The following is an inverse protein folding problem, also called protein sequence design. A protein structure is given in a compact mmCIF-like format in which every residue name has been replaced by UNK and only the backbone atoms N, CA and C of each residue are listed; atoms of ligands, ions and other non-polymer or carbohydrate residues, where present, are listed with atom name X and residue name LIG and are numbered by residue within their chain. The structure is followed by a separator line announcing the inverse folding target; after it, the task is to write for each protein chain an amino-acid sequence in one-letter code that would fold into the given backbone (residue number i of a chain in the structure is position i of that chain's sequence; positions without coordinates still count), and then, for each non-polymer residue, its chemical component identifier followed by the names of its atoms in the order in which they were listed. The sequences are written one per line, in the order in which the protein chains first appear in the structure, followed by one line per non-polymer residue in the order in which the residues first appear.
data_IF_743050089592
#
_entry.id   IF_743050089592
#
_cell.length_a   1.000
_cell.length_b   1.000
_cell.length_c   1.000
_cell.angle_alpha   90.00
_cell.angle_beta   90.00
_cell.angle_gamma   90.00
#
_symmetry.space_group_name_H-M   'P 1'
#
loop_
_entity.id
_entity.type
_entity.pdbx_description
1 polymer ?
#
# COMPACT_ATOMS: atom_id res chain seq x y z
N UNK A 1 -70.00 16.23 1.89
CA UNK A 1 -70.27 17.16 1.30
C UNK A 1 -69.50 18.46 2.65
N UNK A 2 -69.05 19.47 1.47
CA UNK A 2 -68.70 20.14 2.52
C UNK A 2 -67.15 20.89 2.94
N UNK A 3 -66.18 21.20 2.76
CA UNK A 3 -65.50 22.36 2.17
C UNK A 3 -65.40 23.10 3.26
N UNK A 4 -63.99 23.87 3.79
CA UNK A 4 -63.50 25.21 4.19
C UNK A 4 -63.88 25.75 5.18
N UNK A 5 -63.26 26.14 5.71
CA UNK A 5 -63.01 27.43 6.73
C UNK A 5 -62.09 27.43 7.58
N UNK A 6 -61.35 28.59 7.48
CA UNK A 6 -60.28 29.33 8.06
C UNK A 6 -58.76 28.70 8.78
N UNK A 7 -57.67 29.54 8.93
CA UNK A 7 -57.71 30.96 9.17
C UNK A 7 -55.55 30.85 8.52
N UNK A 8 -55.84 32.33 7.88
CA UNK A 8 -55.08 33.44 7.85
C UNK A 8 -54.37 33.44 9.14
N UNK A 9 -52.68 33.16 9.12
CA UNK A 9 -51.63 34.05 9.33
C UNK A 9 -50.54 33.94 8.76
N UNK A 10 -50.56 35.03 7.85
CA UNK A 10 -49.05 34.88 7.18
C UNK A 10 -47.60 35.54 8.69
N UNK A 11 -47.13 34.97 8.76
CA UNK A 11 -45.88 34.64 9.53
C UNK A 11 -45.20 35.86 8.72
N UNK A 12 -44.46 36.80 9.17
CA UNK A 12 -43.27 37.33 8.05
C UNK A 12 -42.25 36.01 7.78
N UNK A 13 -41.89 36.60 6.80
CA UNK A 13 -40.72 35.27 6.44
C UNK A 13 -39.38 35.90 7.18
N UNK A 14 -38.95 35.24 8.25
CA UNK A 14 -37.74 35.69 8.90
C UNK A 14 -36.53 35.87 7.81
N UNK A 15 -35.97 37.01 8.34
CA UNK A 15 -34.54 37.29 7.75
C UNK A 15 -33.67 36.10 8.09
N UNK A 16 -33.30 35.34 7.07
CA UNK A 16 -32.64 34.20 6.85
C UNK A 16 -31.27 35.18 6.75
N UNK A 17 -30.47 35.29 7.71
CA UNK A 17 -28.56 35.79 7.90
C UNK A 17 -28.14 34.94 7.09
N UNK A 18 -27.58 35.58 5.44
CA UNK A 18 -27.19 34.91 4.92
C UNK A 18 -25.75 34.05 5.71
N UNK A 19 -25.26 32.96 5.32
CA UNK A 19 -24.05 32.27 5.84
C UNK A 19 -23.25 33.03 5.80
N UNK A 20 -22.31 33.24 6.96
CA UNK A 20 -20.82 33.84 7.40
C UNK A 20 -19.79 33.05 6.28
N UNK A 21 -19.28 33.55 5.69
CA UNK A 21 -18.47 32.93 4.51
C UNK A 21 -17.41 33.29 5.17
N UNK A 22 -16.45 31.63 5.72
CA UNK A 22 -14.66 31.77 6.24
C UNK A 22 -14.29 31.46 4.99
N UNK A 23 -12.90 32.39 5.10
CA UNK A 23 -12.07 32.46 3.75
C UNK A 23 -11.30 31.34 3.42
N UNK A 24 -11.51 30.83 2.78
CA UNK A 24 -11.12 29.52 2.60
C UNK A 24 -9.52 29.03 2.86
N UNK A 25 -8.77 30.09 2.99
CA UNK A 25 -7.87 29.86 3.49
C UNK A 25 -7.09 31.28 4.57
N UNK A 26 -6.77 30.77 5.42
CA UNK A 26 -6.03 31.65 6.21
C UNK A 26 -4.43 31.42 7.40
N UNK A 27 -3.70 32.16 6.63
CA UNK A 27 -2.44 31.98 7.00
C UNK A 27 -2.16 31.91 8.46
N UNK A 28 -1.84 31.29 9.03
CA UNK A 28 -1.19 30.66 10.34
C UNK A 28 -0.05 30.57 10.12
N UNK A 29 0.78 31.45 10.90
CA UNK A 29 2.08 31.55 11.27
C UNK A 29 2.60 30.49 11.66
N UNK A 30 1.76 29.21 12.42
CA UNK A 30 2.70 28.28 12.79
C UNK A 30 2.31 26.95 12.06
N UNK A 31 2.07 27.21 10.79
CA UNK A 31 2.21 26.14 9.31
C UNK A 31 3.54 26.41 8.79
N UNK A 32 4.05 26.91 9.33
CA UNK A 32 6.28 27.05 8.83
C UNK A 32 6.81 26.03 8.92
N UNK A 33 6.37 25.66 10.21
CA UNK A 33 7.07 24.44 10.90
C UNK A 33 6.81 22.94 10.46
N UNK A 34 5.59 22.92 10.26
CA UNK A 34 4.95 21.63 10.19
C UNK A 34 5.15 20.97 8.66
N UNK A 35 5.95 20.42 8.64
CA UNK A 35 6.44 19.70 7.19
C UNK A 35 4.68 18.97 7.42
N UNK A 36 3.85 19.18 6.32
CA UNK A 36 3.07 18.20 5.48
C UNK A 36 3.73 16.84 5.10
N UNK A 37 3.79 15.90 6.00
CA UNK A 37 4.48 14.25 5.34
C UNK A 37 2.84 14.45 4.44
N UNK A 38 3.34 14.70 3.03
CA UNK A 38 2.53 14.20 1.81
C UNK A 38 2.74 12.70 2.83
N UNK A 39 1.49 11.97 2.77
CA UNK A 39 0.49 10.83 2.96
C UNK A 39 1.18 9.82 1.42
N UNK A 40 2.05 9.62 1.06
CA UNK A 40 2.42 8.46 0.00
C UNK A 40 1.55 7.90 0.43
N UNK A 41 0.45 7.68 -0.50
CA UNK A 41 -0.45 7.11 -0.78
C UNK A 41 -0.19 5.88 -1.79
N UNK A 42 1.06 5.40 -0.99
CA UNK A 42 1.71 3.88 -1.79
C UNK A 42 0.53 3.24 -2.75
N UNK A 43 0.37 3.46 -4.10
CA UNK A 43 -0.36 2.95 -5.04
C UNK A 43 -0.16 1.31 -4.45
N UNK A 44 -1.24 0.90 -4.03
CA UNK A 44 -1.49 -0.62 -3.62
C UNK A 44 -1.44 -1.57 -4.90
N UNK A 45 -0.49 -1.69 -5.75
CA UNK A 45 0.23 -2.61 -6.50
C UNK A 45 -0.61 -4.18 -5.68
N UNK A 46 -1.79 -4.91 -6.31
CA UNK A 46 -2.22 -5.93 -5.43
C UNK A 46 -1.35 -6.74 -6.36
N UNK A 47 -0.32 -7.19 -5.47
CA UNK A 47 1.11 -7.97 -5.34
C UNK A 47 -0.02 -8.88 -5.69
N UNK A 48 0.17 -10.03 -6.94
CA UNK A 48 -0.15 -11.07 -6.64
C UNK A 48 0.01 -11.50 -5.25
N UNK A 49 -0.85 -12.72 -4.74
CA UNK A 49 -1.47 -13.22 -3.00
C UNK A 49 -0.16 -14.70 -3.98
N UNK A 50 1.17 -14.40 -3.82
CA UNK A 50 2.05 -15.64 -3.90
C UNK A 50 1.78 -16.94 -2.62
N UNK A 51 1.54 -17.87 -3.18
CA UNK A 51 1.41 -19.15 -2.26
C UNK A 51 2.83 -19.45 -1.37
N UNK A 52 2.31 -19.02 -0.41
CA UNK A 52 3.98 -19.21 0.41
C UNK A 52 4.28 -20.55 0.82
N UNK A 53 5.14 -20.60 1.17
CA UNK A 53 5.72 -22.26 1.62
C UNK A 53 7.46 -21.34 2.96
N UNK A 54 7.37 -22.97 3.36
CA UNK A 54 8.11 -23.00 4.85
C UNK A 54 9.61 -23.91 4.66
N UNK A 55 10.53 -22.56 4.38
CA UNK A 55 11.68 -23.49 4.17
C UNK A 55 12.74 -24.00 5.43
N UNK A 56 12.83 -25.39 5.65
CA UNK A 56 13.82 -25.60 6.75
C UNK A 56 15.20 -25.04 6.67
N UNK A 57 15.66 -24.67 7.24
CA UNK A 57 17.07 -24.22 7.20
C UNK A 57 17.47 -24.03 8.68
N UNK A 58 19.06 -24.18 8.59
CA UNK A 58 19.78 -24.03 10.27
C UNK A 58 19.56 -23.02 10.80
N UNK A 59 19.36 -23.25 12.55
CA UNK A 59 19.99 -22.14 13.35
C UNK A 59 20.61 -20.58 13.15
N UNK A 60 21.89 -21.69 12.73
CA UNK A 60 23.01 -20.24 11.77
C UNK A 60 22.49 -19.43 10.96
N UNK A 61 21.56 -19.74 9.71
CA UNK A 61 21.35 -19.08 9.23
C UNK A 61 20.23 -18.42 8.47
N UNK A 62 19.31 -18.96 10.11
CA UNK A 62 17.81 -18.04 10.19
C UNK A 62 18.37 -17.23 10.69
N UNK A 63 19.86 -16.81 12.07
CA UNK A 63 20.14 -15.63 12.45
C UNK A 63 20.59 -14.63 11.68
N UNK A 64 21.44 -15.08 10.90
CA UNK A 64 21.53 -14.40 9.60
C UNK A 64 20.83 -13.77 8.77
N UNK A 65 19.64 -14.43 8.30
CA UNK A 65 18.79 -14.10 7.33
C UNK A 65 18.28 -12.87 8.19
N UNK A 66 17.79 -13.54 9.12
CA UNK A 66 16.93 -12.42 10.15
C UNK A 66 17.79 -11.07 10.50
N UNK A 67 19.08 -11.41 10.51
CA UNK A 67 20.04 -10.25 10.69
C UNK A 67 19.98 -9.21 9.51
N UNK A 68 20.28 -9.74 8.42
CA UNK A 68 20.36 -9.42 6.65
C UNK A 68 18.81 -8.18 6.26
N UNK A 69 17.73 -9.20 7.25
CA UNK A 69 16.48 -8.43 6.62
C UNK A 69 16.33 -6.60 7.74
N UNK A 70 16.89 -7.28 8.83
CA UNK A 70 16.96 -5.83 9.51
C UNK A 70 17.93 -4.74 9.44
N UNK A 71 19.20 -5.65 8.57
CA UNK A 71 20.30 -4.21 8.59
C UNK A 71 20.03 -3.65 7.15
N UNK A 72 18.85 -4.33 6.80
CA UNK A 72 18.31 -3.97 4.86
C UNK A 72 17.38 -2.76 5.20
N UNK A 73 16.51 -3.08 5.79
CA UNK A 73 15.72 -2.20 6.31
C UNK A 73 13.97 -3.15 5.14
N UNK A 74 14.45 -4.54 4.87
CA UNK A 74 13.14 -5.37 4.53
C UNK A 74 12.57 -5.83 5.33
N UNK A 75 11.09 -5.63 4.81
CA UNK A 75 9.54 -6.08 5.63
C UNK A 75 10.11 -7.46 5.98
N UNK A 76 10.40 -8.15 4.42
CA UNK A 76 10.23 -9.78 5.07
C UNK A 76 11.23 -10.27 4.31
N UNK A 77 11.48 -11.64 4.88
CA UNK A 77 13.00 -12.57 4.31
C UNK A 77 12.58 -13.17 3.35
N UNK A 78 11.60 -12.95 2.11
CA UNK A 78 10.85 -13.13 1.42
C UNK A 78 11.71 -12.28 -0.12
N UNK A 79 11.43 -10.80 0.34
CA UNK A 79 11.79 -9.59 -0.08
C UNK A 79 13.78 -10.13 -0.28
N UNK A 80 13.92 -10.19 0.86
CA UNK A 80 15.59 -10.45 0.88
C UNK A 80 16.35 -11.54 -0.08
N UNK A 81 15.62 -13.08 0.24
CA UNK A 81 15.50 -13.41 -1.04
C UNK A 81 15.72 -13.08 -2.78
N UNK A 82 14.21 -12.38 -2.84
CA UNK A 82 14.31 -11.79 -4.17
C UNK A 82 15.15 -11.10 -4.58
N UNK A 83 15.84 -10.36 -3.60
CA UNK A 83 17.24 -9.06 -3.88
C UNK A 83 18.45 -9.92 -4.17
N UNK A 84 18.50 -11.32 -3.40
CA UNK A 84 19.50 -11.90 -3.65
C UNK A 84 19.77 -13.13 -4.62
N UNK A 85 18.37 -13.68 -4.88
CA UNK A 85 17.67 -13.99 -6.22
C UNK A 85 18.62 -13.36 -7.25
N UNK A 86 18.21 -12.21 -7.75
CA UNK A 86 18.66 -11.15 -9.02
C UNK A 86 19.43 -10.83 -8.77
N UNK A 87 20.65 -10.28 -7.75
CA UNK A 87 22.07 -10.32 -7.63
C UNK A 87 22.77 -11.53 -8.23
N UNK A 88 22.43 -12.86 -7.72
CA UNK A 88 23.07 -14.19 -8.34
C UNK A 88 22.61 -14.21 -9.51
N UNK A 89 21.07 -13.87 -10.16
CA UNK A 89 20.95 -14.44 -11.40
C UNK A 89 21.74 -12.98 -12.27
N UNK A 90 22.00 -12.20 -11.97
CA UNK A 90 22.43 -11.12 -12.82
C UNK A 90 24.35 -11.67 -13.05
N UNK A 91 24.82 -12.32 -12.21
CA UNK A 91 26.14 -13.12 -12.58
C UNK A 91 26.10 -13.87 -13.44
N UNK A 92 25.02 -14.87 -13.30
CA UNK A 92 25.14 -16.23 -14.13
C UNK A 92 25.59 -15.68 -15.79
N UNK A 93 26.26 -16.53 -16.58
CA UNK A 93 26.10 -16.80 -18.11
C UNK A 93 24.98 -16.83 -18.78
N UNK A 94 24.71 -16.91 -20.04
CA UNK A 94 23.50 -16.73 -20.71
C UNK A 94 22.94 -18.12 -20.74
N UNK A 95 24.10 -19.14 -21.37
CA UNK A 95 23.56 -20.62 -21.04
C UNK A 95 22.73 -20.70 -19.12
N UNK A 96 23.71 -20.72 -18.49
CA UNK A 96 23.37 -21.11 -17.06
C UNK A 96 21.73 -20.19 -16.96
N UNK A 97 21.54 -19.04 -17.36
CA UNK A 97 20.33 -18.58 -17.56
C UNK A 97 19.37 -19.55 -18.20
N UNK A 98 19.68 -19.74 -19.60
CA UNK A 98 18.60 -20.81 -19.86
C UNK A 98 18.02 -21.78 -19.25
N UNK A 99 19.52 -22.59 -18.56
CA UNK A 99 19.25 -23.55 -18.17
C UNK A 99 18.03 -23.57 -16.68
N UNK A 100 18.44 -22.11 -15.80
CA UNK A 100 17.77 -21.91 -14.96
C UNK A 100 16.41 -22.08 -15.31
N UNK A 101 15.93 -20.99 -16.01
CA UNK A 101 14.50 -20.32 -16.41
C UNK A 101 13.93 -22.08 -16.87
N UNK A 102 14.31 -22.81 -17.28
CA UNK A 102 14.19 -23.99 -18.18
C UNK A 102 13.51 -25.00 -16.33
N UNK A 103 14.97 -25.10 -15.88
CA UNK A 103 14.21 -25.93 -14.50
C UNK A 103 13.16 -25.10 -13.81
N UNK A 104 13.20 -24.12 -13.97
CA UNK A 104 11.95 -23.32 -13.35
C UNK A 104 11.09 -23.36 -13.25
N UNK A 105 10.70 -23.63 -14.69
CA UNK A 105 9.34 -23.99 -15.40
C UNK A 105 9.01 -25.70 -15.28
N UNK A 106 9.93 -26.22 -15.20
CA UNK A 106 9.82 -27.96 -14.60
C UNK A 106 9.13 -27.95 -13.46
N UNK A 107 9.77 -27.39 -12.40
CA UNK A 107 9.23 -27.22 -11.21
C UNK A 107 7.60 -26.11 -10.70
N UNK A 108 7.26 -25.66 -11.70
CA UNK A 108 5.96 -24.81 -11.86
C UNK A 108 4.83 -25.74 -12.30
N UNK A 109 5.80 -26.58 -13.09
CA UNK A 109 4.42 -27.70 -14.04
C UNK A 109 4.06 -28.67 -12.75
N UNK A 110 5.37 -28.91 -12.16
CA UNK A 110 5.31 -30.47 -11.08
C UNK A 110 4.36 -29.85 -10.08
N UNK A 111 4.07 -28.02 -9.79
CA UNK A 111 3.45 -27.60 -8.36
C UNK A 111 1.91 -27.91 -8.61
N UNK A 112 1.55 -27.44 -10.52
CA UNK A 112 0.32 -26.93 -10.87
C UNK A 112 -0.46 -28.29 -11.05
N UNK A 113 0.44 -29.72 -11.12
CA UNK A 113 -0.48 -31.13 -10.94
C UNK A 113 -0.35 -31.47 -9.70
#
# INVERSE_FOLDING_TARGET
MSDSGKQLLNRPKTIERSKQIEPNSSFARNSIFTANEEKNTEKNVKKAIEKTTTARVSYRNKDRINALVALKGLDSVDELLDVLLDEHESVLTTDEKRELRTMVSIYEKKRSR
#
